data_IF_971785914497
#
_entry.id   IF_971785914497
#
_cell.length_a   1.000
_cell.length_b   1.000
_cell.length_c   1.000
_cell.angle_alpha   90.00
_cell.angle_beta   90.00
_cell.angle_gamma   90.00
#
_symmetry.space_group_name_H-M   'P 1'
#
loop_
_entity.id
_entity.type
_entity.pdbx_description
1 polymer ?
#
# COMPACT_ATOMS: atom_id res chain seq x y z
N UNK A 1 -5.64 7.34 15.11
CA UNK A 1 -6.55 6.64 14.77
C UNK A 1 -7.75 7.42 16.24
N UNK A 2 -7.46 8.23 16.99
CA UNK A 2 -8.41 8.63 17.87
C UNK A 2 -9.15 9.96 17.53
N UNK A 3 -9.14 10.42 16.09
CA UNK A 3 -9.73 11.60 15.65
C UNK A 3 -11.25 11.21 14.78
N UNK A 4 -11.98 9.83 14.43
CA UNK A 4 -12.99 9.87 14.77
C UNK A 4 -13.00 9.91 13.09
N UNK A 5 -12.06 10.10 12.46
CA UNK A 5 -12.12 10.18 10.94
C UNK A 5 -11.93 8.77 9.75
N UNK A 6 -12.35 8.67 8.59
CA UNK A 6 -12.19 7.75 8.25
C UNK A 6 -10.49 7.89 7.40
N UNK A 7 -9.64 6.77 7.61
CA UNK A 7 -8.44 6.86 7.58
C UNK A 7 -7.57 5.51 7.05
N UNK A 8 -6.75 5.50 5.98
CA UNK A 8 -5.70 4.47 5.97
C UNK A 8 -4.67 4.71 5.75
N UNK A 9 -3.73 3.66 6.62
CA UNK A 9 -2.27 4.08 6.53
C UNK A 9 -1.56 3.35 5.68
N UNK A 10 -0.70 3.83 4.83
CA UNK A 10 -0.07 3.40 3.37
C UNK A 10 1.20 2.97 4.17
N UNK A 11 1.86 1.68 4.02
CA UNK A 11 3.11 1.22 4.57
C UNK A 11 4.01 1.27 3.27
N UNK A 12 4.32 1.72 2.30
CA UNK A 12 5.27 1.02 1.32
C UNK A 12 6.45 0.52 2.04
N UNK A 13 7.04 -0.56 1.01
CA UNK A 13 8.39 -0.74 1.20
C UNK A 13 10.00 -0.03 0.87
N UNK A 14 10.61 -0.50 0.78
CA UNK A 14 11.85 0.73 0.06
C UNK A 14 11.72 1.23 -1.29
N UNK A 15 11.29 2.32 -1.38
CA UNK A 15 10.66 3.25 -2.79
C UNK A 15 12.01 2.69 -3.80
N UNK A 16 11.44 3.10 -4.79
CA UNK A 16 12.24 2.93 -6.32
C UNK A 16 11.49 3.83 -7.31
N UNK A 17 12.38 4.01 -8.12
CA UNK A 17 11.64 5.03 -9.45
C UNK A 17 11.73 4.22 -10.89
N UNK A 18 11.01 3.36 -10.52
CA UNK A 18 10.70 2.50 -11.71
C UNK A 18 9.10 3.62 -11.70
N UNK A 19 8.63 2.47 -13.46
CA UNK A 19 7.49 3.45 -13.67
C UNK A 19 6.21 2.54 -12.71
N UNK A 20 4.97 3.01 -13.33
CA UNK A 20 3.99 2.28 -12.51
C UNK A 20 3.55 0.80 -13.54
N UNK A 21 3.63 -0.17 -12.96
CA UNK A 21 2.92 -1.75 -12.52
C UNK A 21 1.54 -1.89 -12.94
N UNK A 22 1.03 -1.40 -11.45
CA UNK A 22 -0.65 -1.96 -11.11
C UNK A 22 -0.07 -3.36 -10.56
N UNK A 23 1.14 -3.80 -10.42
CA UNK A 23 1.49 -5.73 -10.19
C UNK A 23 2.35 -5.46 -8.63
N UNK A 24 1.60 -5.51 -7.99
CA UNK A 24 2.31 -5.79 -6.66
C UNK A 24 1.74 -5.75 -5.57
N UNK A 25 2.03 -6.86 -4.80
CA UNK A 25 1.41 -7.46 -3.50
C UNK A 25 0.75 -6.22 -2.06
N UNK A 26 -0.23 -6.57 -1.73
CA UNK A 26 -0.61 -5.33 -0.72
C UNK A 26 -1.69 -6.05 0.42
N UNK A 27 -1.38 -5.36 1.37
CA UNK A 27 -2.33 -5.99 3.01
C UNK A 27 -1.89 -7.17 3.47
N UNK A 28 -1.14 -7.56 2.75
CA UNK A 28 -0.51 -9.24 3.28
C UNK A 28 -0.14 -9.21 4.83
N UNK A 29 0.45 -10.35 5.54
CA UNK A 29 0.35 -10.79 6.87
C UNK A 29 1.85 -10.74 7.20
N UNK A 30 2.14 -10.60 8.55
CA UNK A 30 3.23 -10.37 9.27
C UNK A 30 4.35 -11.48 8.83
N UNK A 31 3.30 -13.05 7.81
CA UNK A 31 4.05 -14.07 7.98
C UNK A 31 4.39 -14.43 6.32
N UNK A 32 3.78 -13.01 5.64
CA UNK A 32 4.39 -13.12 4.58
C UNK A 32 5.68 -13.47 3.71
N UNK A 33 5.76 -14.47 3.09
CA UNK A 33 7.31 -14.53 2.63
C UNK A 33 7.17 -14.44 0.70
N UNK A 34 8.86 -14.22 0.79
CA UNK A 34 8.93 -14.01 -0.62
C UNK A 34 8.41 -12.44 -1.00
N UNK A 35 8.27 -11.40 -0.08
CA UNK A 35 8.71 -10.03 -0.11
C UNK A 35 9.73 -9.40 -0.89
N UNK A 36 9.79 -9.01 -2.22
CA UNK A 36 10.77 -8.11 -2.71
C UNK A 36 11.45 -6.58 -1.79
N UNK A 37 10.57 -6.37 -0.86
CA UNK A 37 10.72 -5.32 0.12
C UNK A 37 10.87 -3.89 -0.77
N UNK A 38 10.38 -3.91 -1.79
CA UNK A 38 10.69 -2.50 -2.90
C UNK A 38 9.07 -2.55 -3.38
N UNK A 39 9.33 -1.18 -4.11
CA UNK A 39 8.06 -0.35 -4.11
C UNK A 39 8.48 0.67 -5.16
N UNK A 40 7.94 0.96 -6.45
CA UNK A 40 8.24 2.10 -6.95
C UNK A 40 7.01 2.96 -6.64
N UNK A 41 7.83 3.94 -6.49
CA UNK A 41 6.65 5.42 -5.65
C UNK A 41 5.42 5.71 -6.81
N UNK A 42 5.69 5.30 -8.28
CA UNK A 42 4.55 5.43 -9.07
C UNK A 42 3.17 4.74 -8.96
N UNK A 43 3.38 3.03 -8.11
CA UNK A 43 2.59 2.65 -7.66
C UNK A 43 2.31 2.28 -6.30
N UNK A 44 2.81 3.40 -5.47
CA UNK A 44 2.19 3.79 -4.19
C UNK A 44 1.31 4.81 -4.57
N UNK A 45 1.52 5.82 -5.49
CA UNK A 45 0.71 7.24 -5.76
C UNK A 45 -1.15 6.04 -6.53
N UNK A 46 -0.78 5.22 -7.39
CA UNK A 46 -1.35 4.30 -7.63
C UNK A 46 -2.49 3.91 -6.53
N UNK A 47 -1.80 2.98 -5.71
CA UNK A 47 -2.56 2.25 -4.86
C UNK A 47 -3.35 3.82 -3.51
N UNK A 48 -2.67 4.53 -3.35
CA UNK A 48 -3.65 5.64 -2.48
C UNK A 48 -4.74 6.34 -3.33
N UNK A 49 -4.77 6.31 -4.74
CA UNK A 49 -5.63 6.53 -5.74
C UNK A 49 -6.49 5.90 -5.72
N UNK A 50 -6.69 4.96 -5.77
CA UNK A 50 -8.14 3.89 -5.20
C UNK A 50 -8.47 3.88 -4.37
N UNK A 51 -7.66 4.32 -2.86
CA UNK A 51 -8.43 4.48 -1.46
C UNK A 51 -9.29 5.11 -1.58
N UNK A 52 -9.20 5.95 -2.45
CA UNK A 52 -10.43 7.76 -2.25
C UNK A 52 -11.93 6.77 -2.76
N UNK A 53 -11.68 5.97 -4.02
CA UNK A 53 -13.37 4.99 -4.05
C UNK A 53 -13.50 3.91 -3.49
N UNK A 54 -12.38 2.84 -2.89
CA UNK A 54 -12.63 2.23 -2.34
C UNK A 54 -12.51 1.96 -0.63
N UNK A 55 -13.59 0.72 0.20
CA UNK A 55 -13.57 1.15 1.76
C UNK A 55 -12.78 0.02 1.91
N UNK A 56 -12.15 -1.13 1.09
CA UNK A 56 -11.38 -2.24 1.27
C UNK A 56 -10.33 -2.09 2.64
N UNK A 57 -9.83 -0.77 2.71
CA UNK A 57 -8.59 -0.55 3.90
C UNK A 57 -9.02 0.49 4.89
N UNK A 58 -10.34 1.00 5.20
CA UNK A 58 -10.81 1.50 5.87
C UNK A 58 -10.60 1.44 7.17
N UNK A 59 -9.86 1.87 7.75
CA UNK A 59 -9.46 2.07 9.05
C UNK A 59 -8.05 0.95 9.68
N UNK A 60 -7.49 0.79 8.52
CA UNK A 60 -6.20 -0.72 8.12
C UNK A 60 -5.11 0.12 7.39
N UNK A 61 -4.02 -0.19 7.84
CA UNK A 61 -2.65 -0.34 7.73
C UNK A 61 -2.02 -1.17 6.87
N UNK A 62 -2.10 -1.44 5.50
CA UNK A 62 -1.61 -1.86 4.63
C UNK A 62 0.05 -1.73 4.30
N UNK A 63 0.39 -3.02 3.99
CA UNK A 63 1.95 -2.64 3.47
C UNK A 63 1.80 -3.04 2.07
N UNK A 64 2.75 -2.62 1.72
CA UNK A 64 2.86 -2.80 -0.13
C UNK A 64 4.30 -3.00 -0.48
N UNK A 65 4.45 -4.20 -1.11
CA UNK A 65 5.64 -4.27 -1.88
C UNK A 65 4.97 -5.05 -3.58
N UNK A 66 6.68 -5.51 -4.22
CA UNK A 66 6.87 -6.27 -5.15
C UNK A 66 6.99 -7.89 -4.90
#
# INVERSE_FOLDING_TARGET
RNSGLDWTIVRPAAFTDGPETGIFKHGFSAQEKHLTLKIARADVAHFMLQQLTSKRYLQWTPGLSY
#
